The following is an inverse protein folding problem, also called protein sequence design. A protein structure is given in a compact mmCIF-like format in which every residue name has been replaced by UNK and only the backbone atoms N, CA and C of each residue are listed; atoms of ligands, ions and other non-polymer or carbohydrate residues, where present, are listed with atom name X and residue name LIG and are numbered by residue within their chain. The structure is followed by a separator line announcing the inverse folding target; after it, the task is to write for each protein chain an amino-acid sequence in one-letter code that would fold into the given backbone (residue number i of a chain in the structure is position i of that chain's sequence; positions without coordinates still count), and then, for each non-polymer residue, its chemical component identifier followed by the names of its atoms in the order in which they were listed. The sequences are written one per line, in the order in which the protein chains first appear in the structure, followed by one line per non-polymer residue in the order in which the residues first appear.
data_IF_312703241996
#
_entry.id   IF_312703241996
#
_cell.length_a   1.000
_cell.length_b   1.000
_cell.length_c   1.000
_cell.angle_alpha   90.00
_cell.angle_beta   90.00
_cell.angle_gamma   90.00
#
_symmetry.space_group_name_H-M   'P 1'
#
loop_
_entity.id
_entity.type
_entity.pdbx_description
1 polymer ?
#
# COMPACT_ATOMS: atom_id res chain seq x y z
N UNK A 1 -15.04 6.54 -10.97
CA UNK A 1 -15.78 4.96 -9.85
C UNK A 1 -16.63 4.00 -10.76
N UNK A 2 -16.95 3.42 -11.97
CA UNK A 2 -17.23 2.40 -12.46
C UNK A 2 -17.49 1.15 -11.51
N UNK A 3 -18.59 0.87 -10.50
CA UNK A 3 -18.64 -0.19 -9.71
C UNK A 3 -18.19 -0.98 -9.78
N UNK A 4 -18.07 -1.92 -11.17
CA UNK A 4 -17.88 -3.48 -11.85
C UNK A 4 -16.23 -3.32 -12.59
N UNK A 5 -15.42 -2.59 -12.50
CA UNK A 5 -13.79 -2.55 -12.98
C UNK A 5 -12.82 -2.08 -12.23
N UNK A 6 -13.30 -1.52 -10.80
CA UNK A 6 -12.53 -0.98 -9.95
C UNK A 6 -11.92 -1.86 -8.85
N UNK A 7 -10.73 -2.53 -9.41
CA UNK A 7 -10.82 -3.32 -7.71
C UNK A 7 -10.68 -2.26 -6.52
N UNK A 8 -10.99 -3.43 -5.63
CA UNK A 8 -10.95 -2.58 -4.02
C UNK A 8 -9.71 -2.26 -3.35
N UNK A 9 -9.89 -0.65 -3.07
CA UNK A 9 -9.02 -0.14 -2.33
C UNK A 9 -9.11 -0.79 -1.35
N UNK A 10 -8.56 -0.67 -0.44
CA UNK A 10 -8.16 -1.19 1.35
C UNK A 10 -6.94 -0.68 1.41
N UNK A 11 -6.93 0.12 2.76
CA UNK A 11 -5.76 0.28 3.25
C UNK A 11 -4.94 -0.72 4.16
N UNK A 12 -3.56 -0.20 3.10
CA UNK A 12 -2.41 -1.64 3.18
C UNK A 12 -1.11 -0.68 4.18
N UNK A 13 -0.62 -1.16 4.83
CA UNK A 13 0.51 -0.89 5.78
C UNK A 13 1.51 -1.45 4.72
N UNK A 14 2.29 -0.08 4.02
CA UNK A 14 3.50 -0.01 3.83
C UNK A 14 4.69 -0.29 5.05
N UNK A 15 5.31 -1.78 5.14
CA UNK A 15 6.60 -1.72 5.98
C UNK A 15 8.17 -1.36 5.05
N UNK A 16 8.94 -0.53 5.14
CA UNK A 16 10.54 -0.27 4.97
C UNK A 16 10.97 -0.77 6.22
N UNK A 17 12.15 -1.32 5.56
CA UNK A 17 13.58 -2.12 5.91
C UNK A 17 13.76 -1.01 6.69
N UNK A 18 13.33 0.33 6.43
CA UNK A 18 13.92 1.31 7.57
C UNK A 18 13.71 1.80 8.46
N UNK A 19 12.70 0.82 9.19
CA UNK A 19 11.85 0.94 9.99
C UNK A 19 10.42 2.14 9.54
N UNK A 20 10.16 2.40 8.50
CA UNK A 20 8.98 3.41 8.40
C UNK A 20 7.74 2.54 7.82
N UNK A 21 6.76 3.30 8.34
CA UNK A 21 5.34 2.52 8.55
C UNK A 21 4.45 3.98 7.66
N UNK A 22 4.22 3.24 6.50
CA UNK A 22 2.94 4.03 5.75
C UNK A 22 1.65 4.05 5.60
N UNK A 23 0.96 4.31 5.92
CA UNK A 23 -0.43 4.05 5.66
C UNK A 23 -0.61 4.66 4.09
N UNK A 24 -1.13 3.59 2.89
CA UNK A 24 -1.66 4.19 2.13
C UNK A 24 -2.70 3.24 1.73
N UNK A 25 -3.58 3.34 0.41
CA UNK A 25 -4.63 2.91 -0.27
C UNK A 25 -4.18 2.29 -0.96
N UNK A 26 -4.29 1.13 -1.34
CA UNK A 26 -3.72 -0.11 -2.61
C UNK A 26 -4.56 -0.80 -2.60
N UNK A 27 -4.43 -1.72 -3.72
CA UNK A 27 -5.32 -2.89 -3.78
C UNK A 27 -4.60 -4.04 -3.51
N UNK A 28 -3.53 -3.95 -2.81
CA UNK A 28 -3.04 -4.98 -1.92
C UNK A 28 -2.82 -4.47 -0.67
N UNK A 29 -3.29 -5.47 0.49
CA UNK A 29 -3.24 -5.54 1.51
C UNK A 29 -1.73 -5.06 2.48
N UNK A 30 -0.81 -5.60 1.52
CA UNK A 30 0.66 -5.38 2.78
C UNK A 30 1.38 -5.29 1.76
N UNK A 31 2.39 -4.46 1.99
CA UNK A 31 2.96 -4.02 1.12
C UNK A 31 4.68 -3.96 1.28
N UNK A 32 5.83 -4.93 1.61
CA UNK A 32 6.83 -4.76 2.07
C UNK A 32 7.71 -3.84 1.20
N UNK A 33 8.79 -2.99 1.49
CA UNK A 33 9.44 -2.45 0.74
C UNK A 33 10.94 -2.24 0.56
N UNK A 34 12.12 -2.92 0.24
CA UNK A 34 13.19 -2.88 0.57
C UNK A 34 13.83 -1.55 1.06
N UNK A 35 13.26 -0.34 -0.38
CA UNK A 35 14.25 0.95 -0.25
C UNK A 35 13.01 2.12 0.39
N UNK A 36 12.95 2.49 0.98
CA UNK A 36 12.07 4.01 0.83
C UNK A 36 12.84 5.00 0.09
N UNK A 37 11.79 5.74 -0.64
CA UNK A 37 12.81 6.93 -1.38
C UNK A 37 13.04 8.11 -0.66
N UNK A 38 13.76 7.68 1.08
CA UNK A 38 14.22 9.00 1.91
C UNK A 38 15.96 9.17 1.85
#
# INVERSE_FOLDING_TARGET
MKKEIHPSYQETTIRCACGAEYKTKSTKQDLHVEICSR
#
